data_IF_520484093575
#
_entry.id   IF_520484093575
#
_cell.length_a   1.000
_cell.length_b   1.000
_cell.length_c   1.000
_cell.angle_alpha   90.00
_cell.angle_beta   90.00
_cell.angle_gamma   90.00
#
_symmetry.space_group_name_H-M   'P 1'
#
loop_
_entity.id
_entity.type
_entity.pdbx_description
1 polymer ?
#
# COMPACT_ATOMS: atom_id res chain seq x y z
N UNK A 1 14.00 20.38 -16.00
CA UNK A 1 13.95 19.48 -14.64
C UNK A 1 14.39 18.54 -15.96
N UNK A 2 15.79 17.71 -15.62
CA UNK A 2 15.89 16.58 -16.11
C UNK A 2 15.03 15.62 -16.13
N UNK A 3 15.45 14.05 -16.79
CA UNK A 3 14.76 13.47 -16.56
C UNK A 3 15.94 12.48 -15.69
N UNK A 4 17.30 13.00 -15.20
CA UNK A 4 18.17 12.10 -14.12
C UNK A 4 17.70 13.31 -12.64
N UNK A 5 17.33 14.32 -13.00
CA UNK A 5 16.55 14.69 -11.52
C UNK A 5 15.27 14.51 -11.13
N UNK A 6 14.44 14.08 -11.89
CA UNK A 6 13.56 13.54 -11.83
C UNK A 6 13.77 11.79 -11.21
N UNK A 7 14.52 11.17 -11.79
CA UNK A 7 14.80 9.66 -11.06
C UNK A 7 15.18 10.08 -9.81
N UNK A 8 15.89 11.05 -9.64
CA UNK A 8 16.79 11.74 -8.12
C UNK A 8 16.06 11.60 -7.47
N UNK A 9 14.86 12.67 -7.47
CA UNK A 9 13.72 12.72 -6.57
C UNK A 9 12.88 12.20 -6.48
N UNK A 10 12.50 11.30 -7.22
CA UNK A 10 11.62 10.54 -7.03
C UNK A 10 11.79 9.13 -5.90
N UNK A 11 12.92 8.91 -6.64
CA UNK A 11 13.94 7.64 -5.52
C UNK A 11 14.24 8.21 -4.09
N UNK A 12 14.44 9.10 -4.12
CA UNK A 12 14.97 9.59 -2.87
C UNK A 12 13.84 9.86 -2.28
N UNK A 13 12.82 10.61 -2.93
CA UNK A 13 11.13 9.92 -1.85
C UNK A 13 10.85 8.54 -1.86
N UNK A 14 10.88 8.03 -2.68
CA UNK A 14 10.75 5.90 -2.31
C UNK A 14 11.71 5.82 -1.24
N UNK A 15 12.86 5.81 -1.27
CA UNK A 15 13.82 5.60 0.27
C UNK A 15 13.20 6.14 0.90
N UNK A 16 13.00 7.62 0.91
CA UNK A 16 12.47 7.77 2.38
C UNK A 16 11.68 7.79 2.99
N UNK A 17 10.64 6.90 2.10
CA UNK A 17 9.06 6.27 2.63
C UNK A 17 8.93 4.91 3.16
N UNK A 18 10.25 4.57 2.81
CA UNK A 18 10.35 2.45 3.14
C UNK A 18 11.41 2.89 4.27
N UNK A 19 12.51 3.55 4.57
CA UNK A 19 13.43 3.70 5.35
C UNK A 19 12.59 3.04 6.63
N UNK A 20 11.43 4.54 6.95
CA UNK A 20 10.96 4.64 8.20
C UNK A 20 10.26 2.79 8.72
N UNK A 21 9.41 2.61 8.15
CA UNK A 21 9.06 1.00 8.49
C UNK A 21 9.91 -0.14 8.14
N UNK A 22 10.98 -0.03 7.45
CA UNK A 22 12.12 -0.64 7.77
C UNK A 22 12.57 -0.49 9.17
N UNK A 23 13.72 0.73 9.31
CA UNK A 23 14.20 0.61 10.53
C UNK A 23 13.12 0.20 11.79
N UNK A 24 11.58 0.45 11.93
CA UNK A 24 11.05 0.11 12.78
C UNK A 24 10.43 -1.85 13.16
N UNK A 25 10.74 -2.28 11.72
CA UNK A 25 11.02 -3.59 11.78
C UNK A 25 12.11 -4.38 11.91
N UNK A 26 12.84 -3.77 11.92
CA UNK A 26 14.84 -4.32 12.34
C UNK A 26 14.97 -3.90 14.01
N UNK A 27 14.07 -2.99 14.67
CA UNK A 27 14.11 -2.99 15.99
C UNK A 27 13.02 -3.47 16.57
N UNK A 28 11.60 -3.89 16.32
CA UNK A 28 10.98 -5.12 15.94
C UNK A 28 11.81 -6.00 16.63
N UNK A 29 12.72 -6.75 15.33
CA UNK A 29 13.49 -8.25 15.40
C UNK A 29 14.46 -7.83 16.42
N UNK A 30 15.27 -7.27 16.91
CA UNK A 30 16.08 -7.44 17.73
C UNK A 30 15.05 -7.32 19.25
N UNK A 31 14.08 -6.52 19.72
CA UNK A 31 13.19 -7.03 20.52
C UNK A 31 13.13 -8.11 20.72
N UNK A 32 12.41 -8.79 19.74
CA UNK A 32 12.33 -10.86 19.70
C UNK A 32 13.30 -11.08 20.00
N UNK A 33 14.81 -10.54 19.48
CA UNK A 33 15.73 -11.71 19.85
C UNK A 33 16.34 -11.07 21.38
N UNK A 34 16.06 -10.32 21.68
CA UNK A 34 16.49 -9.80 23.07
C UNK A 34 15.60 -10.94 24.02
N UNK A 35 14.34 -10.81 23.75
CA UNK A 35 13.06 -11.58 24.58
C UNK A 35 13.32 -12.66 24.73
N UNK A 36 13.76 -13.07 23.62
CA UNK A 36 14.13 -14.71 23.35
C UNK A 36 15.08 -15.16 23.98
N UNK A 37 16.40 -14.09 24.45
CA UNK A 37 17.11 -14.66 24.77
C UNK A 37 17.22 -14.78 26.72
N UNK A 38 16.78 -14.15 27.08
CA UNK A 38 15.68 -13.75 28.07
C UNK A 38 14.71 -13.55 28.78
N UNK A 39 13.74 -14.36 28.30
CA UNK A 39 12.76 -14.91 29.15
C UNK A 39 12.67 -16.50 28.88
N UNK A 40 11.30 -16.97 29.61
CA UNK A 40 11.37 -18.33 28.97
C UNK A 40 9.80 -18.19 27.94
N UNK A 41 10.00 -19.00 26.76
CA UNK A 41 9.68 -18.64 25.93
C UNK A 41 7.81 -18.25 25.30
N UNK A 42 7.28 -18.36 26.54
CA UNK A 42 5.29 -18.12 26.79
C UNK A 42 5.23 -16.61 26.83
N UNK A 43 6.22 -16.05 27.65
CA UNK A 43 6.22 -14.32 27.55
C UNK A 43 6.56 -13.41 25.84
N UNK A 44 5.95 -14.09 25.26
CA UNK A 44 6.61 -13.85 23.65
C UNK A 44 5.83 -12.39 24.03
N UNK A 45 5.57 -11.12 24.07
CA UNK A 45 5.26 -9.94 24.29
C UNK A 45 4.33 -9.93 23.02
N UNK A 46 3.01 -9.26 22.89
CA UNK A 46 2.27 -9.65 21.96
C UNK A 46 2.49 -7.89 21.19
N UNK A 47 3.24 -6.71 21.60
CA UNK A 47 3.26 -5.54 21.16
C UNK A 47 4.75 -5.75 20.23
N UNK A 48 5.54 -6.78 20.44
CA UNK A 48 7.00 -6.67 19.43
C UNK A 48 6.35 -7.68 17.88
N UNK A 49 5.97 -8.51 18.06
CA UNK A 49 4.56 -9.35 17.01
C UNK A 49 4.10 -8.05 15.85
N UNK A 50 3.23 -7.30 16.89
CA UNK A 50 2.12 -5.96 16.71
C UNK A 50 2.78 -5.25 15.38
N UNK A 51 3.41 -4.62 16.14
CA UNK A 51 4.92 -3.67 15.74
C UNK A 51 6.00 -4.11 14.17
N UNK A 52 6.06 -5.94 13.94
CA UNK A 52 6.44 -6.05 13.20
C UNK A 52 5.65 -6.58 11.54
N UNK A 53 4.73 -7.02 12.14
CA UNK A 53 3.49 -7.41 11.35
C UNK A 53 3.21 -6.26 10.46
N UNK A 54 2.56 -4.68 11.66
CA UNK A 54 2.46 -3.47 11.22
C UNK A 54 3.08 -3.10 10.45
N UNK A 55 4.90 -2.91 10.64
CA UNK A 55 5.62 -2.90 9.40
C UNK A 55 6.15 -3.46 8.14
N UNK A 56 5.85 -4.60 8.59
CA UNK A 56 5.89 -5.70 6.99
C UNK A 56 4.80 -5.23 5.90
N UNK A 57 3.26 -5.12 7.03
CA UNK A 57 2.46 -4.67 5.69
C UNK A 57 2.73 -3.35 5.39
N UNK A 58 3.20 -2.30 6.47
CA UNK A 58 3.45 -0.69 5.37
C UNK A 58 4.30 -1.05 4.65
N UNK A 59 5.73 -1.53 4.34
CA UNK A 59 6.61 -1.96 3.31
C UNK A 59 5.88 -2.34 2.34
N UNK A 60 4.92 -3.36 2.28
CA UNK A 60 4.65 -4.04 1.36
C UNK A 60 3.48 -3.07 0.41
N UNK A 61 2.45 -2.28 1.27
CA UNK A 61 1.68 -1.87 0.72
C UNK A 61 1.89 -0.53 -0.06
N UNK A 62 3.23 0.49 0.76
CA UNK A 62 4.35 1.42 0.08
C UNK A 62 4.81 1.00 -1.19
N UNK A 63 5.80 -0.41 -1.44
CA UNK A 63 6.35 -0.90 -2.45
C UNK A 63 4.92 -1.21 -3.53
N UNK A 64 4.44 -1.61 -2.66
CA UNK A 64 3.05 -1.99 -4.18
C UNK A 64 2.21 -0.56 -4.54
N UNK A 65 2.41 0.07 -4.20
CA UNK A 65 1.48 1.30 -4.33
C UNK A 65 2.58 2.48 -5.14
N UNK A 66 4.22 2.23 -5.05
CA UNK A 66 4.99 3.17 -5.42
C UNK A 66 5.34 2.32 -6.70
N UNK A 67 5.39 0.80 -7.06
CA UNK A 67 5.35 0.09 -7.70
C UNK A 67 3.90 0.48 -8.99
N UNK A 68 3.22 0.39 -8.61
CA UNK A 68 1.99 1.24 -9.27
C UNK A 68 1.87 2.29 -9.86
N UNK A 69 2.72 3.69 -8.91
CA UNK A 69 2.61 5.13 -9.74
C UNK A 69 3.73 5.60 -10.42
N UNK A 70 4.73 4.67 -10.35
CA UNK A 70 6.22 4.93 -10.66
C UNK A 70 6.76 4.23 -12.02
N UNK A 71 6.12 2.85 -12.18
CA UNK A 71 6.30 1.81 -12.71
C UNK A 71 5.41 1.33 -13.40
N UNK A 72 5.44 0.23 -14.42
CA UNK A 72 5.03 -0.30 -15.64
C UNK A 72 4.31 -1.06 -14.44
N UNK A 73 2.54 -0.69 -14.05
CA UNK A 73 2.29 -1.70 -13.28
C UNK A 73 1.49 -3.32 -13.69
N UNK A 74 1.82 -3.69 -15.17
CA UNK A 74 1.58 -4.36 -15.94
C UNK A 74 3.15 -4.60 -17.09
N UNK A 75 3.14 -5.93 -17.06
CA UNK A 75 4.19 -6.88 -17.98
C UNK A 75 3.97 -6.63 -19.42
N UNK A 76 2.58 -5.94 -20.19
CA UNK A 76 2.71 -5.73 -21.13
C UNK A 76 1.90 -4.86 -21.56
N UNK A 77 2.20 -3.99 -22.70
CA UNK A 77 1.84 -2.84 -23.11
C UNK A 77 0.04 -3.16 -23.43
N UNK A 78 -0.55 -2.20 -22.60
CA UNK A 78 -2.01 -2.13 -22.89
C UNK A 78 -2.98 -2.89 -22.13
N UNK A 79 -2.40 -3.73 -20.98
CA UNK A 79 -3.26 -4.59 -20.20
C UNK A 79 -4.28 -3.71 -19.35
N UNK A 80 -5.27 -4.33 -19.29
CA UNK A 80 -6.60 -3.27 -18.67
C UNK A 80 -6.00 -4.10 -17.03
N UNK A 81 -6.31 -2.73 -16.09
CA UNK A 81 -6.00 -3.13 -14.67
C UNK A 81 -7.35 -2.21 -14.30
N UNK A 82 -7.82 -3.87 -13.09
CA UNK A 82 -9.32 -3.72 -12.55
C UNK A 82 -9.06 -2.50 -11.51
N UNK A 83 -10.52 -1.68 -11.61
CA UNK A 83 -10.89 -0.60 -10.61
C UNK A 83 -10.52 -1.29 -9.44
N UNK A 84 -10.89 -2.07 -8.92
CA UNK A 84 -11.14 -3.07 -7.73
C UNK A 84 -9.53 -3.53 -7.32
N UNK A 85 -8.51 -3.42 -8.16
CA UNK A 85 -7.34 -3.66 -7.79
C UNK A 85 -6.89 -2.26 -7.45
N UNK A 86 -7.10 -1.33 -8.71
CA UNK A 86 -6.41 -0.08 -8.19
C UNK A 86 -6.83 0.19 -7.05
N UNK A 87 -8.37 0.27 -6.15
CA UNK A 87 -8.49 0.90 -4.99
C UNK A 87 -8.08 -0.22 -3.75
N UNK A 88 -7.82 -1.52 -4.01
CA UNK A 88 -6.79 -2.20 -2.88
C UNK A 88 -5.89 -1.73 -2.43
N UNK A 89 -5.14 -1.34 -3.95
CA UNK A 89 -3.56 -0.74 -3.46
C UNK A 89 -3.89 1.00 -2.82
N UNK A 90 -4.58 1.51 -3.12
CA UNK A 90 -5.03 2.83 -2.69
C UNK A 90 -5.07 2.79 -1.22
N UNK A 91 -6.38 1.76 -0.73
CA UNK A 91 -6.84 1.07 0.53
C UNK A 91 -5.64 1.06 1.72
N UNK A 92 -4.76 0.02 1.05
CA UNK A 92 -3.78 -0.36 1.64
C UNK A 92 -2.49 0.49 1.64
N UNK A 93 -2.34 1.08 1.27
CA UNK A 93 -1.58 2.38 1.31
C UNK A 93 -2.00 2.62 2.30
N UNK A 94 -2.82 3.53 2.10
CA UNK A 94 -3.74 5.07 2.78
C UNK A 94 -3.85 4.27 4.53
N UNK A 95 -4.28 2.68 4.59
CA UNK A 95 -4.66 2.11 6.01
C UNK A 95 -3.44 2.83 7.06
N UNK A 96 -2.66 3.26 6.34
CA UNK A 96 -0.58 3.51 7.67
C UNK A 96 -1.08 5.24 7.54
N UNK A 97 -2.00 6.09 7.25
CA UNK A 97 -2.04 7.34 7.22
C UNK A 97 -3.54 7.77 7.98
N UNK A 98 -3.56 9.23 8.21
CA UNK A 98 -4.47 9.63 8.84
C UNK A 98 -5.45 10.02 7.98
N UNK A 99 -5.33 9.38 6.31
CA UNK A 99 -6.89 10.12 5.29
C UNK A 99 -7.56 9.29 5.25
N UNK A 100 -8.91 9.42 5.47
CA UNK A 100 -9.88 8.77 4.77
C UNK A 100 -9.98 8.73 2.75
N UNK A 101 -10.44 7.61 2.08
CA UNK A 101 -10.85 7.48 0.96
C UNK A 101 -11.68 7.52 0.51
N UNK A 102 -12.86 8.06 -0.11
CA UNK A 102 -14.23 7.56 -0.98
C UNK A 102 -13.95 7.69 -2.43
N UNK A 103 -14.83 6.87 -3.19
CA UNK A 103 -14.33 5.91 -4.48
C UNK A 103 -15.30 6.61 -5.02
N UNK A 104 -15.67 7.88 -6.17
CA UNK A 104 -16.64 7.83 -6.77
C UNK A 104 -16.36 7.34 -8.02
N UNK A 105 -17.16 6.36 -8.57
CA UNK A 105 -17.20 5.65 -10.03
C UNK A 105 -18.51 5.78 -10.67
N UNK A 106 -18.60 7.09 -11.78
CA UNK A 106 -19.76 7.19 -12.42
C UNK A 106 -20.18 6.45 -13.37
N UNK A 107 -19.87 4.61 -13.86
CA UNK A 107 -20.09 3.52 -13.91
C UNK A 107 -21.38 3.16 -13.46
N UNK A 108 -21.62 3.12 -12.00
CA UNK A 108 -22.93 2.78 -11.25
C UNK A 108 -24.04 3.77 -11.37
N UNK A 109 -23.21 4.75 -12.20
CA UNK A 109 -24.67 6.62 -12.00
C UNK A 109 -25.07 5.94 -13.44
N UNK A 110 -24.35 5.49 -14.70
CA UNK A 110 -24.63 5.23 -15.92
C UNK A 110 -25.84 3.69 -15.80
N UNK A 111 -25.64 2.91 -15.16
CA UNK A 111 -26.39 1.26 -15.32
C UNK A 111 -27.83 1.73 -14.56
N UNK A 112 -28.14 2.84 -14.07
CA UNK A 112 -29.56 3.33 -13.20
C UNK A 112 -30.19 4.19 -14.29
N UNK A 113 -29.55 5.08 -15.20
CA UNK A 113 -30.01 5.72 -15.99
C UNK A 113 -30.24 5.29 -17.14
N UNK A 114 -30.04 3.77 -17.22
CA UNK A 114 -30.21 3.60 -18.83
C UNK A 114 -31.19 2.17 -18.32
N UNK A 115 -31.35 1.98 -17.00
CA UNK A 115 -32.39 1.32 -16.25
C UNK A 115 -34.17 2.11 -16.88
N UNK A 116 -34.48 3.35 -16.96
CA UNK A 116 -35.11 3.97 -17.29
C UNK A 116 -35.65 4.41 -18.66
N UNK A 117 -34.39 3.88 -19.43
CA UNK A 117 -34.84 3.99 -21.09
C UNK A 117 -35.42 2.63 -21.34
N UNK A 118 -36.62 2.41 -21.08
CA UNK A 118 -37.41 1.41 -21.52
C UNK A 118 -38.01 2.05 -23.17
N UNK A 119 -38.04 1.60 -24.62
CA UNK A 119 -38.69 1.79 -25.40
C UNK A 119 -40.09 1.85 -24.90
N UNK A 120 -40.91 3.17 -25.25
CA UNK A 120 -42.27 3.88 -25.32
C UNK A 120 -42.87 3.04 -26.57
N UNK A 121 -43.55 2.20 -26.12
CA UNK A 121 -44.56 1.41 -27.83
C UNK A 121 -45.11 1.73 -28.33
#
# INVERSE_FOLDING_TARGET
>A
MSNLDLFSLLSRKIFHDLINPASAALNGMELLKYNLANTDAQALEDETFQLLDMSIKKITAQITFFRFCYSDPTSAKNENVSINFINNIINDYVSFTRLKITYINDLERLDKSMQYCSPIP
#
